data_IF_110008992763
#
_entry.id   IF_110008992763
#
_cell.length_a   1.000
_cell.length_b   1.000
_cell.length_c   1.000
_cell.angle_alpha   90.00
_cell.angle_beta   90.00
_cell.angle_gamma   90.00
#
_symmetry.space_group_name_H-M   'P 1'
#
loop_
_entity.id
_entity.type
_entity.pdbx_description
1 polymer ?
#
# COMPACT_ATOMS: atom_id res chain seq x y z
N UNK A 1 -29.19 -26.11 39.41
CA UNK A 1 -27.69 -26.02 39.53
C UNK A 1 -27.10 -26.80 38.42
N UNK A 2 -26.98 -25.95 37.19
CA UNK A 2 -26.47 -26.60 35.90
C UNK A 2 -26.75 -25.93 34.81
N UNK A 3 -26.46 -24.75 34.11
CA UNK A 3 -26.12 -23.64 33.57
C UNK A 3 -24.94 -23.25 32.80
N UNK A 4 -23.86 -23.42 33.70
CA UNK A 4 -22.48 -23.06 33.60
C UNK A 4 -21.98 -23.91 32.71
N UNK A 5 -21.48 -24.99 32.12
CA UNK A 5 -20.78 -25.72 31.30
C UNK A 5 -20.79 -25.43 29.91
N UNK A 6 -22.47 -24.93 29.44
CA UNK A 6 -22.38 -24.92 28.11
C UNK A 6 -21.61 -23.08 27.85
N UNK A 7 -21.78 -22.31 28.31
CA UNK A 7 -21.20 -21.03 28.50
C UNK A 7 -19.32 -21.01 28.19
N UNK A 8 -18.90 -21.79 29.34
CA UNK A 8 -17.92 -22.05 29.24
C UNK A 8 -17.07 -23.09 28.28
N UNK A 9 -17.61 -24.12 28.12
CA UNK A 9 -17.39 -24.96 26.57
C UNK A 9 -17.11 -23.39 24.99
N UNK A 10 -18.30 -23.44 24.76
CA UNK A 10 -18.37 -21.87 23.72
C UNK A 10 -17.51 -21.12 23.95
N UNK A 11 -16.86 -20.54 25.26
CA UNK A 11 -15.75 -19.24 25.13
C UNK A 11 -14.73 -20.73 24.85
N UNK A 12 -14.41 -21.18 25.43
CA UNK A 12 -12.78 -22.19 24.89
C UNK A 12 -13.14 -22.79 23.76
N UNK A 13 -13.86 -22.89 22.50
CA UNK A 13 -14.45 -22.60 21.09
C UNK A 13 -13.90 -21.69 20.38
N UNK A 14 -13.87 -20.52 21.09
CA UNK A 14 -13.95 -19.48 20.71
C UNK A 14 -13.20 -19.03 20.86
N UNK A 15 -12.11 -19.17 22.48
CA UNK A 15 -10.93 -19.15 22.01
C UNK A 15 -9.64 -20.09 21.07
N UNK A 16 -10.36 -20.98 21.47
CA UNK A 16 -9.72 -21.89 20.39
C UNK A 16 -9.82 -21.95 18.91
N UNK A 17 -10.73 -21.44 18.36
CA UNK A 17 -10.87 -20.60 17.08
C UNK A 17 -10.18 -19.41 16.56
N UNK A 18 -9.97 -18.46 17.79
CA UNK A 18 -9.52 -17.07 17.91
C UNK A 18 -7.49 -17.68 17.96
N UNK A 19 -7.42 -19.14 18.97
CA UNK A 19 -6.19 -19.40 18.13
C UNK A 19 -5.92 -19.70 17.16
N UNK A 20 -6.59 -20.52 16.60
CA UNK A 20 -6.27 -21.09 15.38
C UNK A 20 -6.41 -19.80 14.27
N UNK A 21 -6.89 -19.04 14.29
CA UNK A 21 -7.10 -17.76 13.40
C UNK A 21 -5.81 -16.89 13.44
N UNK A 22 -4.84 -16.83 15.10
CA UNK A 22 -3.91 -16.01 15.31
C UNK A 22 -2.55 -17.25 14.63
N UNK A 23 -2.82 -18.05 14.61
CA UNK A 23 -2.07 -19.41 14.01
C UNK A 23 -2.10 -19.51 11.89
N UNK A 24 -3.31 -18.68 11.96
CA UNK A 24 -3.20 -18.93 10.51
C UNK A 24 -2.93 -17.60 9.87
N UNK A 25 -1.51 -16.93 9.99
CA UNK A 25 -0.56 -16.06 9.65
C UNK A 25 0.09 -17.51 9.27
N UNK A 26 -0.27 -18.06 8.26
CA UNK A 26 0.54 -19.17 7.45
C UNK A 26 1.85 -18.58 7.69
N UNK A 27 2.90 -20.15 7.91
CA UNK A 27 3.87 -20.09 8.32
C UNK A 27 4.92 -19.22 7.52
N UNK A 28 6.00 -18.31 7.55
CA UNK A 28 6.52 -17.36 6.90
C UNK A 28 7.69 -18.82 5.94
N UNK A 29 8.46 -17.75 5.20
CA UNK A 29 9.36 -18.55 4.44
C UNK A 29 10.57 -18.01 5.71
N UNK A 30 12.07 -18.69 5.62
CA UNK A 30 12.69 -18.24 6.78
C UNK A 30 13.31 -16.46 6.62
N UNK A 31 13.10 -16.18 5.46
CA UNK A 31 13.52 -14.67 4.71
C UNK A 31 12.53 -13.66 5.21
N UNK A 32 11.13 -14.25 5.61
CA UNK A 32 10.13 -13.16 5.58
C UNK A 32 9.78 -13.32 7.08
N UNK A 33 10.71 -14.46 7.98
CA UNK A 33 10.30 -14.05 9.72
C UNK A 33 11.41 -12.73 10.12
N UNK A 34 12.56 -12.42 9.31
CA UNK A 34 13.14 -11.19 9.40
C UNK A 34 11.99 -9.51 9.48
N UNK A 35 11.15 -9.94 8.92
CA UNK A 35 10.30 -8.77 8.33
C UNK A 35 9.65 -8.31 9.95
N UNK A 36 9.84 -6.75 10.36
CA UNK A 36 9.20 -6.98 11.21
C UNK A 36 7.82 -6.40 11.04
N UNK A 37 6.71 -6.16 12.49
CA UNK A 37 4.89 -5.82 11.24
C UNK A 37 4.99 -4.36 11.21
N UNK A 38 3.82 -3.99 10.59
CA UNK A 38 3.82 -2.97 10.19
C UNK A 38 4.26 -1.78 11.10
N UNK A 39 4.39 -0.69 10.85
CA UNK A 39 5.01 0.41 12.33
C UNK A 39 6.36 0.76 11.77
N UNK A 40 6.82 1.53 12.93
CA UNK A 40 8.03 2.61 12.95
C UNK A 40 9.40 1.46 12.37
N UNK A 41 9.37 0.16 13.64
CA UNK A 41 10.29 -1.04 13.22
C UNK A 41 10.28 -1.29 12.18
N UNK A 42 9.42 -1.45 10.94
CA UNK A 42 9.23 -1.84 9.72
C UNK A 42 9.70 -0.76 8.45
N UNK A 43 9.24 0.78 8.98
CA UNK A 43 9.54 2.04 8.25
C UNK A 43 11.80 1.68 8.54
N UNK A 44 12.11 1.52 9.62
CA UNK A 44 13.52 1.64 10.20
C UNK A 44 14.04 0.04 9.11
N UNK A 45 13.68 -1.11 9.20
CA UNK A 45 14.06 -1.97 8.62
C UNK A 45 13.61 -2.00 7.04
N UNK A 46 13.11 -0.89 6.25
CA UNK A 46 13.18 -1.03 5.19
C UNK A 46 13.80 -0.16 4.52
N UNK A 47 14.27 1.40 5.37
CA UNK A 47 14.58 2.09 4.75
C UNK A 47 16.44 2.10 4.56
N UNK A 48 16.46 1.11 5.90
CA UNK A 48 18.32 0.65 6.03
C UNK A 48 18.88 -0.69 4.76
N UNK A 49 17.93 -1.09 4.52
CA UNK A 49 17.97 -2.18 3.23
C UNK A 49 18.90 -1.10 1.92
N UNK A 50 19.52 -1.78 1.45
CA UNK A 50 20.23 -1.22 0.04
C UNK A 50 18.99 -1.75 -0.63
N UNK A 51 19.24 -1.28 -2.38
CA UNK A 51 18.04 -1.72 -3.08
C UNK A 51 18.61 -3.10 -3.45
N UNK A 52 19.51 -3.57 -3.60
CA UNK A 52 20.24 -5.02 -3.59
C UNK A 52 19.76 -6.10 -2.65
N UNK A 53 19.63 -5.30 -1.45
CA UNK A 53 18.84 -6.74 -0.51
C UNK A 53 17.57 -6.59 -0.23
N UNK A 54 16.94 -6.03 -0.91
CA UNK A 54 15.61 -4.94 -0.65
C UNK A 54 15.09 -6.76 -2.09
N UNK A 55 15.55 -6.21 -2.94
CA UNK A 55 15.52 -7.06 -4.16
C UNK A 55 15.46 -8.94 -3.44
N UNK A 56 16.94 -9.29 -2.86
CA UNK A 56 16.77 -10.35 -2.47
C UNK A 56 15.49 -11.04 -1.67
N UNK A 57 14.54 -10.05 -0.60
CA UNK A 57 13.49 -10.19 0.02
C UNK A 57 12.10 -10.23 -1.15
N UNK A 58 12.37 -9.44 -2.32
CA UNK A 58 11.34 -9.37 -3.41
C UNK A 58 11.36 -10.75 -4.55
N UNK A 59 12.75 -11.25 -4.27
CA UNK A 59 12.28 -12.48 -5.16
C UNK A 59 12.27 -13.59 -4.33
N UNK A 60 11.89 -13.75 -3.05
CA UNK A 60 11.57 -14.73 -1.93
C UNK A 60 9.30 -14.79 -1.90
N UNK A 61 9.47 -15.62 -3.02
CA UNK A 61 7.79 -16.13 -3.56
C UNK A 61 7.42 -16.68 -2.20
N UNK A 62 5.63 -16.84 -2.12
CA UNK A 62 5.35 -18.16 -1.33
C UNK A 62 5.74 -19.23 -2.36
N UNK A 63 5.78 -20.33 -0.83
CA UNK A 63 6.14 -21.76 -1.10
C UNK A 63 5.77 -22.72 -0.59
N UNK A 64 4.24 -23.33 -1.49
CA UNK A 64 3.57 -23.81 -0.64
C UNK A 64 2.47 -23.75 0.15
N UNK A 65 2.68 -23.76 1.12
CA UNK A 65 1.41 -23.30 2.47
C UNK A 65 2.27 -21.96 2.94
N UNK A 66 4.08 -21.82 2.99
CA UNK A 66 4.62 -20.63 2.53
C UNK A 66 4.52 -18.85 2.56
N UNK A 67 4.28 -18.21 3.36
CA UNK A 67 4.02 -17.20 2.97
C UNK A 67 5.36 -16.26 3.04
N UNK A 68 5.77 -15.95 1.63
CA UNK A 68 7.18 -15.53 1.11
C UNK A 68 7.22 -13.82 1.43
N UNK A 69 8.48 -13.01 1.24
CA UNK A 69 9.21 -11.88 2.05
C UNK A 69 8.27 -10.90 1.38
N UNK A 70 8.15 -11.19 -0.18
CA UNK A 70 7.24 -10.28 -1.45
C UNK A 70 6.19 -9.91 -0.92
N UNK A 71 5.48 -10.89 -0.64
CA UNK A 71 3.84 -10.75 -0.03
C UNK A 71 3.62 -10.03 1.32
N UNK A 72 4.55 -10.72 2.35
CA UNK A 72 4.97 -9.82 3.82
C UNK A 72 4.97 -8.52 3.77
N UNK A 73 6.32 -8.10 2.73
CA UNK A 73 6.35 -6.20 2.75
C UNK A 73 5.56 -5.79 1.81
N UNK A 74 5.25 -6.51 0.78
CA UNK A 74 3.74 -5.51 0.13
C UNK A 74 2.42 -5.74 1.21
N UNK A 75 2.11 -6.62 2.20
CA UNK A 75 0.78 -6.43 3.20
C UNK A 75 1.11 -5.48 4.10
N UNK A 76 2.47 -5.15 4.52
CA UNK A 76 2.90 -4.36 5.34
C UNK A 76 2.54 -2.71 4.79
N UNK A 77 3.26 -2.56 3.89
CA UNK A 77 3.44 -1.15 2.88
C UNK A 77 1.77 -0.54 3.13
N UNK A 78 0.91 -2.05 2.78
CA UNK A 78 -1.03 -1.54 2.45
C UNK A 78 -1.60 -1.89 3.69
N UNK A 79 -0.71 -1.69 4.78
CA UNK A 79 -1.49 -1.71 6.27
C UNK A 79 -1.39 0.14 6.84
N UNK A 80 -2.56 0.48 7.16
CA UNK A 80 -3.68 -0.41 7.32
C UNK A 80 -4.50 -0.41 5.71
N UNK A 81 -5.54 -0.99 5.85
CA UNK A 81 -6.20 -0.94 4.31
C UNK A 81 -6.78 0.12 4.04
N UNK A 82 -7.79 0.13 2.87
CA UNK A 82 -8.44 1.12 2.68
C UNK A 82 -7.57 2.59 2.08
N UNK A 83 -6.33 2.57 1.92
CA UNK A 83 -5.58 3.10 1.58
C UNK A 83 -4.92 2.92 0.20
N UNK A 84 -4.86 3.95 -1.20
CA UNK A 84 -4.55 3.83 -2.06
C UNK A 84 -2.72 3.87 -2.48
N UNK A 85 -1.96 3.84 -2.46
CA UNK A 85 -0.91 4.02 -3.16
C UNK A 85 -0.77 4.71 -4.10
N UNK A 86 0.04 5.79 -4.36
CA UNK A 86 0.27 6.71 -5.55
C UNK A 86 1.50 5.81 -5.75
N UNK A 87 2.17 5.65 -5.08
CA UNK A 87 3.74 5.13 -5.28
C UNK A 87 3.86 3.43 -5.15
N UNK A 88 3.13 2.99 -6.39
CA UNK A 88 2.74 1.80 -6.11
C UNK A 88 3.37 0.30 -5.56
N UNK A 89 2.94 -0.26 -4.74
CA UNK A 89 3.80 -1.57 -3.74
C UNK A 89 4.48 -1.94 -4.78
N UNK A 90 4.06 -2.37 -6.27
CA UNK A 90 4.73 -3.46 -6.94
C UNK A 90 6.14 -3.05 -7.83
N UNK A 91 6.65 -1.37 -7.57
CA UNK A 91 7.18 -1.11 -7.79
C UNK A 91 8.33 -0.47 -6.70
N UNK A 92 8.07 -1.42 -6.14
CA UNK A 92 9.41 -0.84 -4.54
C UNK A 92 11.07 -0.88 -4.72
N UNK A 93 11.35 -1.73 -5.91
CA UNK A 93 12.52 -1.47 -6.17
C UNK A 93 12.67 -0.31 -6.78
N UNK A 94 11.86 -0.10 -8.06
CA UNK A 94 11.92 1.31 -8.70
C UNK A 94 11.96 2.71 -7.45
N UNK A 95 11.20 2.27 -6.62
CA UNK A 95 10.84 3.19 -5.70
C UNK A 95 12.16 3.67 -4.83
N UNK A 96 13.02 2.48 -4.05
CA UNK A 96 14.08 2.31 -3.77
C UNK A 96 15.44 2.92 -4.19
N UNK A 97 15.20 2.64 -5.48
CA UNK A 97 16.70 3.25 -6.64
C UNK A 97 16.19 4.46 -6.63
N UNK A 98 15.17 5.31 -6.43
CA UNK A 98 14.85 6.89 -6.09
C UNK A 98 15.43 7.21 -4.80
N UNK A 99 15.76 6.64 -4.29
CA UNK A 99 16.16 6.77 -2.74
C UNK A 99 14.99 7.50 -2.17
N UNK A 100 13.70 7.50 -1.98
CA UNK A 100 12.32 7.70 -1.53
C UNK A 100 12.27 6.70 -0.08
N UNK A 101 12.23 7.09 1.08
CA UNK A 101 11.72 6.85 2.33
C UNK A 101 10.92 5.97 2.43
N UNK A 102 10.66 4.63 2.92
CA UNK A 102 9.32 4.26 3.08
C UNK A 102 7.94 5.34 3.71
N UNK A 103 8.52 6.09 5.02
CA UNK A 103 7.42 7.15 5.18
C UNK A 103 6.79 7.55 4.46
N UNK A 104 8.17 8.32 3.10
CA UNK A 104 7.39 9.14 1.91
C UNK A 104 6.49 8.33 1.36
N UNK A 105 6.56 6.98 1.22
CA UNK A 105 5.54 6.55 0.46
C UNK A 105 4.07 5.71 1.27
N UNK A 106 4.11 5.91 2.70
CA UNK A 106 2.89 5.90 3.32
C UNK A 106 2.37 6.82 3.53
N UNK A 107 2.53 8.35 3.79
CA UNK A 107 2.73 9.38 4.01
C UNK A 107 1.59 10.17 2.12
N UNK A 108 2.45 9.13 1.42
CA UNK A 108 1.68 9.41 -0.30
C UNK A 108 0.83 8.29 -0.54
N UNK A 109 -0.15 8.47 0.44
CA UNK A 109 -1.08 7.36 0.25
C UNK A 109 -3.03 8.39 0.30
N UNK A 110 -3.09 7.85 -0.18
CA UNK A 110 -5.13 8.50 0.01
C UNK A 110 -5.97 7.52 -0.12
N UNK A 111 -7.01 7.73 1.25
CA UNK A 111 -8.48 6.43 1.35
C UNK A 111 -8.86 6.44 0.40
N UNK A 112 -9.12 5.15 -0.28
CA UNK A 112 -9.73 4.65 -1.36
C UNK A 112 -11.12 5.44 -2.03
N UNK A 113 -11.47 5.68 -0.69
CA UNK A 113 -12.67 6.42 -0.80
C UNK A 113 -12.67 7.83 -1.54
N UNK A 114 -11.69 8.44 -0.83
CA UNK A 114 -11.45 9.51 -1.92
C UNK A 114 -10.95 9.67 -3.39
N UNK A 115 -10.21 8.12 -3.61
CA UNK A 115 -9.55 8.33 -4.49
C UNK A 115 -10.42 7.75 -6.26
N UNK A 116 -10.93 9.18 -6.23
CA UNK A 116 -12.26 9.67 -7.80
C UNK A 116 -11.20 10.18 -8.18
N UNK A 117 -11.24 9.75 -9.71
CA UNK A 117 -11.02 11.03 -10.99
C UNK A 117 -12.56 11.50 -12.12
N UNK A 118 -11.98 11.93 -12.60
CA UNK A 118 -12.65 12.53 -14.27
C UNK A 118 -13.14 10.93 -14.34
N UNK A 119 -12.65 9.73 -14.59
CA UNK A 119 -13.20 8.53 -15.56
C UNK A 119 -13.04 7.09 -14.67
N UNK A 120 -12.57 7.47 -13.04
CA UNK A 120 -12.34 6.63 -12.43
C UNK A 120 -12.86 6.85 -11.17
N UNK A 121 -13.19 5.72 -10.22
CA UNK A 121 -13.25 5.42 -8.79
C UNK A 121 -12.26 4.15 -8.53
N UNK A 122 -11.97 4.36 -7.74
CA UNK A 122 -10.88 2.95 -6.46
C UNK A 122 -11.89 1.84 -6.73
N UNK A 123 -11.11 1.20 -7.19
CA UNK A 123 -11.74 -0.40 -7.23
C UNK A 123 -13.29 -0.72 -7.71
N UNK A 124 -13.96 0.19 -8.70
CA UNK A 124 -14.49 0.60 -9.65
C UNK A 124 -14.86 0.34 -11.16
N UNK A 125 -15.20 0.91 -12.26
CA UNK A 125 -14.87 1.03 -13.19
C UNK A 125 -14.00 2.37 -13.54
N UNK A 126 -13.21 2.50 -14.69
CA UNK A 126 -11.60 2.94 -14.55
C UNK A 126 -10.83 2.97 -14.16
N UNK A 127 -10.71 1.69 -12.44
CA UNK A 127 -9.77 2.04 -11.78
C UNK A 127 -8.75 1.05 -12.24
N UNK A 128 -8.78 0.19 -13.12
CA UNK A 128 -7.77 -0.39 -13.90
C UNK A 128 -7.03 0.23 -14.91
N UNK A 129 -7.56 1.03 -15.73
CA UNK A 129 -7.24 2.37 -16.28
C UNK A 129 -6.08 2.95 -16.06
N UNK A 130 -6.98 3.53 -14.38
CA UNK A 130 -6.04 4.47 -14.11
C UNK A 130 -4.09 3.58 -13.24
N UNK A 131 -5.12 3.06 -12.63
CA UNK A 131 -4.02 1.63 -12.60
C UNK A 131 -3.02 1.65 -13.45
N UNK A 132 -2.75 1.43 -14.84
CA UNK A 132 -2.00 1.77 -15.90
C UNK A 132 -1.54 2.78 -16.37
N UNK A 133 -2.04 3.44 -16.02
CA UNK A 133 -1.38 5.02 -16.03
C UNK A 133 -0.27 5.49 -15.24
N UNK A 134 -1.14 5.18 -13.78
CA UNK A 134 0.15 5.31 -13.41
C UNK A 134 1.65 4.06 -12.81
N UNK A 135 1.31 3.11 -13.58
CA UNK A 135 2.41 1.87 -13.61
C UNK A 135 2.98 2.81 -14.73
N UNK A 136 2.42 2.93 -15.95
CA UNK A 136 3.41 4.13 -16.57
C UNK A 136 4.42 5.29 -16.58
N UNK A 137 3.49 5.77 -15.28
CA UNK A 137 4.35 7.26 -14.76
C UNK A 137 5.75 6.72 -14.00
N UNK A 138 5.40 5.21 -13.48
CA UNK A 138 6.55 5.45 -12.60
C UNK A 138 7.66 4.63 -13.49
N UNK A 139 6.84 3.62 -13.97
CA UNK A 139 8.05 3.20 -15.06
C UNK A 139 8.78 4.07 -16.46
N UNK A 140 8.11 5.31 -16.90
CA UNK A 140 9.15 6.11 -17.65
C UNK A 140 9.78 7.70 -16.67
N UNK A 141 9.66 7.02 -15.16
CA UNK A 141 10.72 8.51 -14.37
C UNK A 141 11.70 7.73 -14.10
N UNK A 142 12.45 8.93 -14.61
CA UNK A 142 13.97 8.66 -14.08
C UNK A 142 14.14 8.97 -12.69
N UNK A 143 13.75 10.04 -12.23
CA UNK A 143 13.80 10.02 -10.15
C UNK A 143 12.28 10.11 -9.97
N UNK A 144 12.42 10.49 -8.54
CA UNK A 144 11.42 10.61 -8.08
C UNK A 144 10.50 12.35 -8.28
N UNK A 145 11.13 13.48 -8.58
CA UNK A 145 10.93 14.50 -8.82
C UNK A 145 10.29 14.34 -10.57
N UNK A 146 11.23 13.67 -11.13
CA UNK A 146 10.78 13.54 -12.66
C UNK A 146 9.27 12.48 -12.36
N UNK A 147 9.06 11.69 -11.57
CA UNK A 147 7.58 11.40 -11.25
C UNK A 147 7.00 12.16 -10.77
N UNK A 148 6.84 13.41 -9.41
CA UNK A 148 5.93 14.07 -9.63
C UNK A 148 5.88 15.24 -10.31
N UNK A 149 6.40 15.56 -11.07
CA UNK A 149 6.23 16.72 -12.25
C UNK A 149 4.94 15.92 -13.30
N UNK A 150 5.46 14.17 -13.61
CA UNK A 150 4.61 13.97 -14.54
C UNK A 150 2.89 13.40 -14.24
N UNK A 151 2.96 13.36 -12.40
CA UNK A 151 1.75 12.95 -11.57
C UNK A 151 1.18 14.16 -11.22
N UNK A 152 1.77 15.35 -11.47
CA UNK A 152 1.04 16.85 -10.97
C UNK A 152 0.42 16.95 -12.39
N UNK A 153 1.34 16.94 -13.54
CA UNK A 153 0.31 16.84 -14.98
C UNK A 153 -0.95 15.81 -15.20
N UNK A 154 -0.61 14.72 -14.82
CA UNK A 154 -1.89 14.01 -14.60
C UNK A 154 -3.05 14.17 -14.12
N UNK A 155 -2.39 14.22 -12.74
CA UNK A 155 -3.44 14.95 -11.82
C UNK A 155 -4.19 15.62 -12.31
N UNK A 156 -3.48 16.69 -12.86
CA UNK A 156 -4.60 17.85 -13.24
C UNK A 156 -5.67 17.77 -14.28
N UNK A 157 -4.98 16.72 -14.72
CA UNK A 157 -6.36 15.75 -16.19
C UNK A 157 -7.42 14.97 -15.60
N UNK A 158 -6.81 14.64 -14.57
CA UNK A 158 -7.72 13.05 -14.06
C UNK A 158 -8.08 13.43 -13.18
N UNK A 159 -7.76 13.93 -11.85
CA UNK A 159 -8.43 14.22 -10.62
C UNK A 159 -8.95 15.70 -11.21
N UNK A 160 -10.51 15.76 -10.86
CA UNK A 160 -10.99 16.62 -10.92
C UNK A 160 -12.22 16.41 -9.33
N UNK A 161 -12.60 17.21 -8.78
CA UNK A 161 -13.63 17.50 -7.82
C UNK A 161 -15.04 17.17 -8.65
N UNK A 162 -16.23 16.72 -8.38
CA UNK A 162 -17.25 17.19 -8.78
C UNK A 162 -17.56 18.85 -8.87
N UNK A 163 -17.90 19.41 -10.02
CA UNK A 163 -18.39 20.72 -9.94
C UNK A 163 -18.88 21.55 -8.73
N UNK A 164 -18.57 21.91 -7.96
CA UNK A 164 -18.99 22.95 -7.20
C UNK A 164 -19.92 24.44 -7.72
N UNK A 165 -21.58 24.75 -7.16
CA UNK A 165 -21.78 26.06 -7.96
C UNK A 165 -20.73 27.41 -8.14
N UNK A 166 -19.82 27.55 -7.72
CA UNK A 166 -19.22 29.04 -7.23
C UNK A 166 -17.87 29.59 -7.45
N UNK A 167 -17.14 28.65 -8.42
CA UNK A 167 -15.82 28.81 -8.94
C UNK A 167 -15.47 27.78 -9.57
N UNK A 168 -14.38 27.83 -10.64
CA UNK A 168 -13.14 26.81 -11.15
C UNK A 168 -12.81 25.78 -9.70
N UNK A 169 -12.55 24.40 -9.58
CA UNK A 169 -11.91 23.90 -8.86
C UNK A 169 -10.34 24.20 -8.88
N UNK A 170 -9.74 23.82 -7.80
CA UNK A 170 -8.21 23.95 -7.40
C UNK A 170 -7.94 22.43 -8.63
N UNK A 171 -6.99 23.41 -9.05
CA UNK A 171 -6.21 22.11 -9.95
C UNK A 171 -5.96 20.68 -9.83
N UNK A 172 -6.37 19.66 -10.32
CA UNK A 172 -6.16 18.30 -9.62
C UNK A 172 -4.88 17.95 -8.89
N UNK A 173 -3.85 18.25 -8.80
CA UNK A 173 -2.60 17.94 -8.30
C UNK A 173 -3.09 18.31 -6.68
N UNK A 174 -3.75 19.40 -6.57
CA UNK A 174 -3.98 19.57 -5.09
C UNK A 174 -4.68 18.66 -4.31
N UNK A 175 -5.30 17.62 -5.24
CA UNK A 175 -5.71 16.29 -4.35
C UNK A 175 -4.56 14.98 -4.35
N UNK A 176 -3.71 15.64 -4.89
CA UNK A 176 -2.36 14.68 -4.33
C UNK A 176 -2.15 15.01 -2.73
N UNK A 177 -1.32 13.76 -2.16
CA UNK A 177 -0.92 14.25 -1.01
C UNK A 177 0.23 15.15 -1.06
N UNK A 178 0.44 15.76 0.03
CA UNK A 178 1.35 16.84 -0.09
C UNK A 178 2.62 16.26 -0.34
N UNK A 179 3.31 15.48 0.05
CA UNK A 179 4.61 14.58 -0.55
C UNK A 179 4.68 14.71 -2.29
N UNK A 180 3.73 14.30 -2.63
CA UNK A 180 3.54 14.53 -3.96
C UNK A 180 3.45 15.80 -5.00
N UNK A 181 2.83 16.73 -3.97
CA UNK A 181 2.68 18.13 -5.31
C UNK A 181 3.74 18.59 -5.82
N UNK A 182 3.47 18.84 -6.61
CA UNK A 182 4.86 20.10 -7.32
C UNK A 182 4.14 21.57 -6.80
N UNK A 183 5.20 22.44 -6.39
CA UNK A 183 4.98 24.06 -5.98
C UNK A 183 4.43 24.48 -7.80
#
# INVERSE_FOLDING_TARGET
MQVVDAAEDAAHQRNAKAAANRSNVGSRTPLAEHIPPPGPAFVEWWDSLTAKELNTFLADLDRGALTGARKVIAANIRHPGGLHEWLMVKHQQQIKRWGVSLQTVLDARTSTEATIGRHFKHGSAGSGTMHRQLDALIERSPSFDAFKVRLNEWADRELFPVRGPRGEPPAGRYYLPPELQTR
#
